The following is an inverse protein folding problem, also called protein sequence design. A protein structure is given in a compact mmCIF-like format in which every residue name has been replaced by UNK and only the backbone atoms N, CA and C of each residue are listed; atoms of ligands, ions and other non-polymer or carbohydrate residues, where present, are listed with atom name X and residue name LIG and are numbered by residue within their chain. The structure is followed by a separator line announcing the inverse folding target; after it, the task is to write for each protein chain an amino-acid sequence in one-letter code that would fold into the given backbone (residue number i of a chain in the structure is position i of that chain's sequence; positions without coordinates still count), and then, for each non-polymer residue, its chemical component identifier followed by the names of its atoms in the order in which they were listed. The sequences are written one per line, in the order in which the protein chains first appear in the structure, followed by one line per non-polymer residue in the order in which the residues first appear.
data_IF_244182753978
#
_entry.id   IF_244182753978
#
_cell.length_a   1.000
_cell.length_b   1.000
_cell.length_c   1.000
_cell.angle_alpha   90.00
_cell.angle_beta   90.00
_cell.angle_gamma   90.00
#
_symmetry.space_group_name_H-M   'P 1'
#
loop_
_entity.id
_entity.type
_entity.pdbx_description
1 polymer ?
#
# COMPACT_ATOMS: atom_id res chain seq x y z
N UNK A 1 21.40 14.17 -28.14
CA UNK A 1 21.21 12.72 -28.33
C UNK A 1 19.76 11.82 -27.68
N UNK A 2 18.50 12.66 -28.23
CA UNK A 2 17.30 12.31 -27.49
C UNK A 2 17.38 10.87 -27.99
N UNK A 3 17.46 9.68 -26.49
CA UNK A 3 16.37 8.42 -26.61
C UNK A 3 15.51 8.38 -26.33
N UNK A 4 14.57 8.46 -27.68
CA UNK A 4 13.32 7.72 -27.92
C UNK A 4 13.16 6.86 -26.55
N UNK A 5 11.57 6.88 -25.97
CA UNK A 5 11.47 5.61 -25.30
C UNK A 5 10.74 4.46 -26.09
N UNK A 6 11.02 3.03 -26.56
CA UNK A 6 11.11 1.93 -27.63
C UNK A 6 9.08 2.17 -27.26
N UNK A 7 8.86 1.13 -28.48
CA UNK A 7 7.37 1.14 -28.35
C UNK A 7 7.00 -0.15 -27.12
N UNK A 8 6.65 0.72 -26.06
CA UNK A 8 5.92 0.27 -24.73
C UNK A 8 5.09 -0.88 -25.49
N UNK A 9 5.08 -2.40 -24.50
CA UNK A 9 5.30 -3.54 -24.25
C UNK A 9 3.05 -4.01 -24.96
N UNK A 10 2.45 -2.50 -24.76
CA UNK A 10 0.98 -2.44 -24.77
C UNK A 10 0.82 -3.51 -26.67
N UNK A 11 1.38 -3.06 -27.61
CA UNK A 11 1.41 -3.70 -28.87
C UNK A 11 1.23 -5.24 -29.10
N UNK A 12 1.70 -6.12 -28.18
CA UNK A 12 2.26 -7.21 -28.17
C UNK A 12 0.60 -8.49 -28.24
N UNK A 13 0.03 -7.37 -27.21
CA UNK A 13 -2.13 -8.13 -27.18
C UNK A 13 -2.76 -8.68 -28.12
N UNK A 14 -2.37 -8.03 -29.31
CA UNK A 14 -3.02 -7.74 -30.64
C UNK A 14 -3.51 -8.66 -31.35
N UNK A 15 -4.32 -9.33 -30.61
CA UNK A 15 -4.81 -10.30 -31.96
C UNK A 15 -4.27 -11.95 -31.73
N UNK A 16 -4.29 -12.46 -30.23
CA UNK A 16 -4.34 -14.15 -30.47
C UNK A 16 -5.99 -14.51 -31.05
N UNK A 17 -6.13 -15.81 -32.47
CA UNK A 17 -7.10 -16.01 -33.05
C UNK A 17 -8.11 -16.91 -31.34
N UNK A 18 -9.30 -16.11 -31.39
CA UNK A 18 -10.15 -16.50 -30.70
C UNK A 18 -10.41 -15.88 -29.37
N UNK A 19 -9.61 -14.69 -28.88
CA UNK A 19 -10.30 -13.69 -28.21
C UNK A 19 -10.63 -13.09 -28.47
N UNK A 20 -12.42 -12.54 -27.92
CA UNK A 20 -13.11 -11.50 -27.73
C UNK A 20 -12.61 -9.87 -28.10
N UNK A 21 -12.91 -9.11 -28.57
CA UNK A 21 -12.24 -7.54 -28.83
C UNK A 21 -12.16 -6.93 -27.67
N UNK A 22 -13.55 -7.01 -26.74
CA UNK A 22 -14.04 -6.80 -25.63
C UNK A 22 -13.05 -6.54 -24.61
N UNK A 23 -11.90 -7.82 -24.34
CA UNK A 23 -10.85 -7.97 -23.25
C UNK A 23 -10.02 -6.93 -23.29
N UNK A 24 -9.55 -6.60 -24.57
CA UNK A 24 -8.78 -5.97 -24.57
C UNK A 24 -9.43 -4.55 -23.87
N UNK A 25 -10.57 -4.01 -24.47
CA UNK A 25 -10.94 -3.06 -23.54
C UNK A 25 -11.16 -3.04 -22.04
N UNK A 26 -11.52 -4.51 -21.62
CA UNK A 26 -11.22 -4.41 -19.99
C UNK A 26 -10.40 -4.52 -19.63
N UNK A 27 -9.16 -4.75 -20.05
CA UNK A 27 -7.64 -4.81 -19.67
C UNK A 27 -6.97 -3.74 -19.48
N UNK A 28 -7.04 -2.82 -20.48
CA UNK A 28 -7.14 -1.17 -20.20
C UNK A 28 -7.67 -0.57 -19.20
N UNK A 29 -8.90 -0.98 -18.71
CA UNK A 29 -9.58 -0.61 -17.51
C UNK A 29 -9.01 -1.36 -16.59
N UNK A 30 -8.59 -2.77 -16.22
CA UNK A 30 -7.88 -3.06 -15.35
C UNK A 30 -6.52 -2.65 -15.03
N UNK A 31 -5.49 -2.14 -16.03
CA UNK A 31 -4.66 -1.65 -15.78
C UNK A 31 -5.11 -0.11 -15.37
N UNK A 32 -5.68 0.97 -15.57
CA UNK A 32 -6.13 1.78 -14.95
C UNK A 32 -6.40 2.40 -13.41
N UNK A 33 -7.18 1.09 -13.58
CA UNK A 33 -7.62 0.78 -11.59
C UNK A 33 -6.63 0.43 -11.14
N UNK A 34 -5.57 -0.50 -11.47
CA UNK A 34 -4.12 -0.97 -10.74
C UNK A 34 -3.12 0.14 -10.56
N UNK A 35 -2.99 1.13 -11.05
CA UNK A 35 -2.47 2.37 -11.57
C UNK A 35 -2.83 3.28 -10.40
N UNK A 36 -3.96 3.34 -10.12
CA UNK A 36 -4.64 4.27 -9.04
C UNK A 36 -4.35 3.54 -8.12
N UNK A 37 -5.06 1.98 -7.99
CA UNK A 37 -4.64 1.45 -6.88
C UNK A 37 -2.99 1.55 -5.90
N UNK A 38 -2.19 1.64 -6.66
CA UNK A 38 -0.30 1.75 -7.00
C UNK A 38 0.00 2.91 -6.03
N UNK A 39 -1.03 4.35 -6.38
CA UNK A 39 -0.75 5.55 -6.88
C UNK A 39 -1.56 5.74 -4.53
N UNK A 40 -2.69 5.14 -4.47
CA UNK A 40 -3.65 5.59 -3.62
C UNK A 40 -2.46 4.33 -2.12
N UNK A 41 -2.26 3.37 -3.09
CA UNK A 41 -1.39 2.84 -1.48
C UNK A 41 0.03 3.75 -1.31
N UNK A 42 1.16 4.28 -2.05
CA UNK A 42 1.57 5.13 -1.94
C UNK A 42 1.60 5.90 -0.76
N UNK A 43 0.79 6.22 -1.28
CA UNK A 43 0.25 7.62 -0.30
C UNK A 43 -0.48 7.25 0.89
N UNK A 44 -0.99 6.61 1.44
CA UNK A 44 -1.43 5.27 2.32
C UNK A 44 0.16 5.05 3.12
N UNK A 45 1.01 4.83 2.33
CA UNK A 45 2.32 4.25 3.13
C UNK A 45 3.08 5.75 3.48
N UNK A 46 3.06 6.74 3.17
CA UNK A 46 3.80 7.83 3.51
C UNK A 46 3.10 8.74 4.31
N UNK A 47 1.50 8.46 4.72
CA UNK A 47 0.57 9.21 5.99
C UNK A 47 1.47 8.09 6.98
N UNK A 48 1.05 6.45 6.80
CA UNK A 48 1.84 5.87 7.70
C UNK A 48 2.81 5.83 8.42
N UNK A 49 3.93 6.34 7.35
CA UNK A 49 5.27 6.59 8.27
C UNK A 49 5.13 7.94 8.93
N UNK A 50 4.62 8.61 8.79
CA UNK A 50 4.54 10.40 9.49
C UNK A 50 3.81 10.07 10.93
N UNK A 51 2.60 8.70 10.84
CA UNK A 51 2.14 8.20 12.15
C UNK A 51 3.25 7.65 12.92
N UNK A 52 3.94 6.74 12.18
CA UNK A 52 5.19 6.11 12.69
C UNK A 52 6.32 6.78 13.92
N UNK A 53 6.95 8.29 12.48
CA UNK A 53 7.98 9.06 13.16
C UNK A 53 6.93 9.56 14.57
N UNK A 54 5.56 10.19 14.53
CA UNK A 54 4.82 10.84 15.68
C UNK A 54 5.07 9.73 16.97
N UNK A 55 4.38 8.58 16.51
CA UNK A 55 4.30 7.51 17.50
C UNK A 55 5.61 7.32 18.19
N UNK A 56 7.00 7.26 17.32
CA UNK A 56 8.66 6.48 18.10
C UNK A 56 8.69 8.25 18.51
N UNK A 57 8.27 9.06 18.50
CA UNK A 57 8.54 10.94 19.50
C UNK A 57 7.91 11.00 20.71
N UNK A 58 6.47 10.08 19.89
CA UNK A 58 5.59 10.38 21.71
C UNK A 58 6.00 9.07 23.00
N UNK A 59 7.16 8.48 22.22
CA UNK A 59 7.19 6.72 22.91
C UNK A 59 5.71 6.28 22.77
N UNK A 60 4.98 6.22 22.27
CA UNK A 60 3.75 5.54 22.08
C UNK A 60 3.77 4.03 21.32
N UNK A 61 2.70 2.96 21.63
CA UNK A 61 3.40 1.77 21.08
C UNK A 61 3.14 1.53 19.60
N UNK A 62 3.58 0.77 19.01
CA UNK A 62 3.19 0.81 17.39
C UNK A 62 1.59 0.43 17.25
N UNK A 63 1.61 -0.38 17.49
CA UNK A 63 -0.06 -1.44 17.80
C UNK A 63 -1.22 -0.69 18.42
N UNK A 64 -2.04 -0.64 17.83
CA UNK A 64 -3.60 0.33 18.93
C UNK A 64 -4.83 -0.86 18.34
N UNK A 65 -4.58 -1.80 18.66
CA UNK A 65 -5.57 -3.11 19.13
C UNK A 65 -7.39 -2.45 18.60
N UNK A 66 -7.45 -1.22 19.16
CA UNK A 66 -8.85 -0.58 19.30
C UNK A 66 -8.88 -0.19 18.31
N UNK A 67 -8.31 0.50 17.85
CA UNK A 67 -7.82 1.62 16.50
C UNK A 67 -7.86 0.52 15.19
N UNK A 68 -7.48 -0.87 15.24
CA UNK A 68 -7.23 -1.72 13.99
C UNK A 68 -8.43 -2.52 14.26
N UNK A 69 -9.25 -2.69 15.14
CA UNK A 69 -10.64 -3.70 15.15
C UNK A 69 -11.60 -2.84 14.51
N UNK A 70 -11.62 -1.33 15.25
CA UNK A 70 -12.60 -0.50 14.23
C UNK A 70 -12.46 -0.27 12.68
N UNK A 71 -11.09 -0.40 12.09
CA UNK A 71 -11.00 -0.41 11.02
C UNK A 71 -11.27 -1.79 10.53
N UNK A 72 -10.69 -3.01 10.62
CA UNK A 72 -11.50 -4.10 10.33
C UNK A 72 -12.96 -3.87 10.37
N UNK A 73 -13.45 -3.53 11.38
CA UNK A 73 -15.31 -3.51 10.99
C UNK A 73 -15.66 -2.52 9.81
N UNK A 74 -14.77 -1.14 9.90
CA UNK A 74 -15.76 -0.01 8.82
C UNK A 74 -14.71 -0.90 7.35
N UNK A 75 -14.07 -1.50 7.17
CA UNK A 75 -13.56 -1.82 5.59
C UNK A 75 -14.41 -3.00 5.58
N UNK A 76 -14.71 -4.06 6.40
CA UNK A 76 -16.27 -5.39 5.94
C UNK A 76 -17.33 -4.59 5.62
N UNK A 77 -17.53 -3.69 5.78
CA UNK A 77 -18.64 -2.54 5.51
C UNK A 77 -18.94 -2.20 4.16
N UNK A 78 -17.38 -1.46 3.76
CA UNK A 78 -17.25 -0.69 3.05
C UNK A 78 -16.81 -1.83 1.29
N UNK A 79 -16.64 -2.69 1.68
CA UNK A 79 -16.59 -4.37 0.99
C UNK A 79 -17.63 -4.74 0.44
N UNK A 80 -18.77 -4.74 1.67
CA UNK A 80 -20.06 -5.29 1.67
C UNK A 80 -20.67 -4.25 0.74
N UNK A 81 -20.70 -2.92 0.84
CA UNK A 81 -21.32 -2.09 0.06
C UNK A 81 -20.52 -1.92 -1.22
N UNK A 82 -19.60 -2.06 -1.66
CA UNK A 82 -18.89 -2.13 -3.15
C UNK A 82 -19.25 -3.89 -3.53
N UNK A 83 -19.79 -4.78 -3.23
CA UNK A 83 -19.78 -5.72 -3.73
C UNK A 83 -18.38 -6.74 -3.61
N UNK A 84 -17.46 -6.48 -2.99
CA UNK A 84 -16.43 -7.30 -2.64
C UNK A 84 -16.05 -8.08 -1.75
N UNK A 85 -15.81 -9.50 -1.88
CA UNK A 85 -15.91 -10.23 -0.98
C UNK A 85 -15.35 -9.66 0.69
N UNK A 86 -15.95 -9.66 2.03
CA UNK A 86 -15.51 -8.93 2.92
C UNK A 86 -14.59 -9.64 3.40
N UNK A 87 -14.52 -11.12 3.13
CA UNK A 87 -12.96 -11.87 3.66
C UNK A 87 -11.84 -11.69 3.23
N UNK A 88 -12.19 -11.77 1.34
CA UNK A 88 -10.61 -10.99 0.76
C UNK A 88 -10.42 -9.92 1.15
N UNK A 89 -11.40 -9.05 1.45
CA UNK A 89 -10.59 -7.07 1.86
C UNK A 89 -10.28 -7.14 3.53
N UNK A 90 -10.81 -8.31 4.08
CA UNK A 90 -10.06 -8.46 5.32
C UNK A 90 -8.50 -9.01 5.63
N UNK A 91 -8.27 -10.02 4.70
CA UNK A 91 -7.00 -10.27 4.49
C UNK A 91 -6.18 -9.45 3.53
N UNK A 92 -6.52 -8.87 2.57
CA UNK A 92 -6.32 -7.73 1.28
C UNK A 92 -5.69 -6.62 2.88
N UNK A 93 -6.51 -6.52 3.71
CA UNK A 93 -5.79 -4.88 4.30
C UNK A 93 -4.68 -5.60 5.80
N UNK A 94 -5.26 -6.91 6.34
CA UNK A 94 -3.87 -7.45 7.23
C UNK A 94 -3.13 -7.44 6.61
N UNK A 95 -3.09 -7.91 5.46
CA UNK A 95 -1.30 -7.55 4.81
C UNK A 95 -0.89 -6.53 4.42
N UNK A 96 -1.71 -5.53 4.76
CA UNK A 96 -1.21 -4.00 4.25
C UNK A 96 -0.70 -3.28 5.66
N UNK A 97 -0.88 -3.85 6.61
CA UNK A 97 -0.91 -3.70 8.21
C UNK A 97 -0.20 -4.01 8.58
N UNK A 98 0.27 -5.56 8.14
CA UNK A 98 1.43 -5.85 8.67
C UNK A 98 2.79 -5.08 8.41
N UNK A 99 2.61 -4.63 7.09
CA UNK A 99 3.95 -3.78 6.51
C UNK A 99 4.04 -2.76 6.98
N UNK A 100 2.93 -2.12 7.68
CA UNK A 100 2.36 -0.78 8.22
C UNK A 100 3.89 -0.93 9.65
N UNK A 101 3.53 -1.79 10.16
CA UNK A 101 4.04 -2.09 11.60
C UNK A 101 5.25 -2.41 11.32
N UNK A 102 6.14 -2.97 10.25
CA UNK A 102 7.25 -3.67 9.96
C UNK A 102 7.96 -2.11 9.65
N UNK A 103 7.32 -1.40 9.03
CA UNK A 103 7.98 0.15 9.22
C UNK A 103 8.22 0.89 10.37
N UNK A 104 7.11 0.93 11.13
CA UNK A 104 7.22 1.63 12.23
C UNK A 104 8.46 0.77 13.08
N UNK A 105 8.83 -0.64 13.45
CA UNK A 105 10.02 -0.93 13.85
C UNK A 105 10.88 -0.66 13.85
N UNK A 106 11.08 -0.59 12.14
CA UNK A 106 12.27 -0.16 11.63
C UNK A 106 12.71 1.85 11.86
N UNK A 107 11.99 2.04 11.89
CA UNK A 107 11.68 4.27 12.07
C UNK A 107 12.18 4.12 13.45
N UNK A 108 11.51 3.19 14.48
CA UNK A 108 12.21 3.03 16.23
C UNK A 108 13.79 2.67 16.16
N UNK A 109 13.60 1.87 15.82
CA UNK A 109 15.35 1.09 15.88
C UNK A 109 16.47 2.30 14.91
N UNK A 110 16.18 3.10 14.28
CA UNK A 110 16.50 4.23 13.74
C UNK A 110 16.54 5.11 14.42
N UNK A 111 16.04 5.67 15.34
CA UNK A 111 15.80 6.59 16.06
C UNK A 111 16.58 6.44 17.60
N UNK A 112 16.30 5.33 17.74
CA UNK A 112 17.22 4.52 18.87
C UNK A 112 18.72 4.61 18.81
N UNK A 113 19.24 4.06 17.42
CA UNK A 113 20.51 4.30 17.03
C UNK A 113 21.22 5.13 16.83
N UNK A 114 20.32 6.23 16.62
CA UNK A 114 20.62 8.01 16.57
C UNK A 114 21.15 8.34 18.14
N UNK A 115 20.27 8.31 18.47
CA UNK A 115 20.09 8.48 20.02
C UNK A 115 21.23 8.26 20.92
N UNK A 116 21.62 6.79 20.96
CA UNK A 116 22.58 6.56 21.20
C UNK A 116 24.14 6.92 20.46
N UNK A 117 24.05 7.19 19.40
CA UNK A 117 25.45 7.79 19.16
C UNK A 117 25.35 9.34 19.11
N UNK A 118 24.25 10.29 19.39
CA UNK A 118 24.80 11.29 19.90
C UNK A 118 24.86 11.71 21.07
N UNK A 119 24.99 10.69 22.84
CA UNK A 119 25.04 10.07 23.48
C UNK A 119 26.41 10.17 23.92
N UNK A 120 27.25 9.01 22.90
CA UNK A 120 28.50 8.95 23.24
C UNK A 120 29.58 9.87 23.01
N UNK A 121 28.96 11.19 22.09
CA UNK A 121 30.07 11.54 21.61
C UNK A 121 29.94 13.33 22.41
N UNK A 122 29.27 12.99 23.46
CA UNK A 122 29.16 14.60 24.32
C UNK A 122 29.88 14.18 25.71
#
# INVERSE_FOLDING_TARGET
MSGAPGPRTEAVEAAQPGVPAELAGYRATIDNLDAALVHLLAERFRCTQQVGMLKARLNLPPSDPGREERQVTRLRALAEDSGLDPVFAEKFFAFIVEEVIRHHEAIRTEQAGEHTAGRAGA
#
